data_IF_818156177001
#
_entry.id   IF_818156177001
#
_cell.length_a   1.000
_cell.length_b   1.000
_cell.length_c   1.000
_cell.angle_alpha   90.00
_cell.angle_beta   90.00
_cell.angle_gamma   90.00
#
_symmetry.space_group_name_H-M   'P 1'
#
loop_
_entity.id
_entity.type
_entity.pdbx_description
1 polymer ?
#
# COMPACT_ATOMS: atom_id res chain seq x y z
N UNK A 1 -1.55 10.96 -12.96
CA UNK A 1 -2.02 9.97 -14.31
C UNK A 1 -1.31 9.04 -14.35
N UNK A 2 0.15 8.79 -14.40
CA UNK A 2 1.57 8.00 -14.37
C UNK A 2 1.26 6.65 -13.03
N UNK A 3 1.17 7.17 -12.53
CA UNK A 3 0.93 6.00 -11.16
C UNK A 3 -0.81 5.15 -11.23
N UNK A 4 -1.70 5.68 -12.22
CA UNK A 4 -3.22 5.48 -12.29
C UNK A 4 -3.06 4.07 -13.36
N UNK A 5 -1.96 4.61 -14.66
CA UNK A 5 -1.99 3.86 -15.28
C UNK A 5 -0.93 2.76 -14.97
N UNK A 6 -0.02 3.48 -14.41
CA UNK A 6 0.90 1.71 -14.01
C UNK A 6 0.32 0.59 -12.92
N UNK A 7 -0.65 1.18 -12.33
CA UNK A 7 -1.58 0.83 -11.32
C UNK A 7 -2.68 -0.38 -12.05
N UNK A 8 -3.74 0.40 -12.45
CA UNK A 8 -4.72 -0.45 -13.44
C UNK A 8 -4.77 -0.79 -14.61
N UNK A 9 -3.90 -0.23 -15.29
CA UNK A 9 -3.43 -0.74 -16.53
C UNK A 9 -2.60 -1.38 -17.06
N UNK A 10 -1.13 -1.28 -15.93
CA UNK A 10 0.20 -1.82 -16.09
C UNK A 10 1.19 -1.16 -17.50
N UNK A 11 0.60 0.00 -17.50
CA UNK A 11 1.38 0.87 -18.53
C UNK A 11 0.48 0.68 -19.92
N UNK A 12 -0.24 0.00 -19.96
CA UNK A 12 -0.56 -0.32 -21.91
C UNK A 12 -1.36 0.62 -22.18
N UNK A 13 -1.84 1.85 -21.79
CA UNK A 13 -2.74 2.86 -22.17
C UNK A 13 -1.87 3.97 -23.06
N UNK A 14 -1.97 4.39 -23.98
CA UNK A 14 -1.17 5.46 -24.65
C UNK A 14 -1.63 6.56 -23.23
N UNK A 15 -0.95 7.66 -23.30
CA UNK A 15 -0.84 9.04 -23.28
C UNK A 15 -1.50 9.66 -22.86
N UNK A 16 -2.19 10.04 -24.84
CA UNK A 16 -3.33 10.88 -24.91
C UNK A 16 -4.74 10.00 -24.73
N UNK A 17 -4.68 9.24 -24.69
CA UNK A 17 -6.33 8.62 -24.02
C UNK A 17 -5.93 9.12 -22.42
N UNK A 18 -5.44 8.83 -21.68
CA UNK A 18 -5.36 9.12 -20.24
C UNK A 18 -5.37 10.78 -20.07
N UNK A 19 -4.57 11.07 -20.55
CA UNK A 19 -5.01 12.56 -20.99
C UNK A 19 -6.26 13.16 -21.22
N UNK A 20 -6.92 12.89 -22.00
CA UNK A 20 -7.79 12.76 -22.43
C UNK A 20 -9.62 12.31 -21.63
N UNK A 21 -9.43 11.28 -20.79
CA UNK A 21 -9.90 10.47 -19.27
C UNK A 21 -10.29 11.25 -18.33
N UNK A 22 -8.68 11.93 -18.21
CA UNK A 22 -8.71 13.19 -17.01
C UNK A 22 -9.24 14.31 -17.26
N UNK A 23 -9.42 15.22 -18.49
CA UNK A 23 -10.01 16.16 -18.69
C UNK A 23 -11.58 16.19 -18.91
N UNK A 24 -12.22 14.63 -19.74
CA UNK A 24 -12.90 14.35 -19.51
C UNK A 24 -14.30 13.90 -18.17
N UNK A 25 -13.16 14.05 -17.26
CA UNK A 25 -13.46 13.72 -15.28
C UNK A 25 -14.28 15.08 -14.77
N UNK A 26 -13.54 16.22 -15.57
CA UNK A 26 -14.09 17.75 -14.80
C UNK A 26 -13.99 17.98 -13.70
N UNK A 27 -14.69 18.59 -12.87
CA UNK A 27 -14.36 19.20 -11.77
C UNK A 27 -15.13 17.85 -10.93
N UNK A 28 -14.85 16.32 -11.37
CA UNK A 28 -15.41 15.27 -10.75
C UNK A 28 -13.73 15.19 -9.82
N UNK A 29 -12.51 15.13 -10.27
CA UNK A 29 -11.25 15.09 -9.84
C UNK A 29 -10.95 16.56 -9.67
N UNK A 30 -10.23 16.47 -8.89
CA UNK A 30 -8.96 17.38 -7.61
C UNK A 30 -7.82 17.77 -8.31
N UNK A 31 -6.68 18.15 -9.09
CA UNK A 31 -5.51 17.93 -8.44
C UNK A 31 -5.03 18.44 -7.10
N UNK A 32 -4.42 17.66 -6.05
CA UNK A 32 -4.05 17.62 -4.57
C UNK A 32 -2.35 17.88 -4.79
N UNK A 33 -1.63 18.53 -3.88
CA UNK A 33 -0.22 18.59 -3.75
C UNK A 33 -0.07 17.10 -2.09
N UNK A 34 0.87 16.74 -2.82
CA UNK A 34 1.21 15.64 -1.83
C UNK A 34 3.17 15.12 -1.67
N UNK A 35 3.49 16.50 -0.84
CA UNK A 35 4.49 16.34 -0.52
C UNK A 35 5.12 17.20 -2.03
N UNK A 36 4.94 18.02 -2.52
CA UNK A 36 5.60 18.23 -3.80
C UNK A 36 5.13 17.88 -4.97
N UNK A 37 4.46 16.45 -4.92
CA UNK A 37 4.18 15.76 -6.25
C UNK A 37 2.65 16.34 -6.49
N UNK A 38 2.23 16.18 -7.74
CA UNK A 38 1.13 16.73 -7.96
C UNK A 38 0.49 15.19 -8.20
N UNK A 39 -0.91 14.86 -7.48
CA UNK A 39 -1.67 14.11 -7.46
C UNK A 39 -2.87 14.23 -7.93
N UNK A 40 -4.11 13.07 -7.64
CA UNK A 40 -5.20 13.33 -8.31
C UNK A 40 -6.56 12.67 -6.78
N UNK A 41 -6.97 13.00 -6.77
CA UNK A 41 -8.41 12.64 -5.89
C UNK A 41 -9.65 13.06 -6.44
N UNK A 42 -10.46 12.43 -6.11
CA UNK A 42 -12.18 12.37 -6.29
C UNK A 42 -12.32 14.22 -5.56
N UNK A 43 -12.92 14.96 -6.28
CA UNK A 43 -12.83 16.12 -5.92
C UNK A 43 -13.83 16.45 -4.50
N UNK A 44 -14.95 15.27 -4.18
CA UNK A 44 -15.68 14.79 -3.11
C UNK A 44 -14.89 14.74 -1.97
N UNK A 45 -13.83 14.08 -1.96
CA UNK A 45 -12.98 13.03 -1.15
C UNK A 45 -11.98 13.94 -0.37
N UNK A 46 -11.85 15.01 -1.20
CA UNK A 46 -10.72 16.14 -0.01
C UNK A 46 -10.64 16.21 0.73
N UNK A 47 -11.85 16.94 1.50
CA UNK A 47 -12.39 17.27 2.71
C UNK A 47 -12.29 15.85 3.61
N UNK A 48 -12.28 14.63 3.48
CA UNK A 48 -12.12 13.40 3.96
C UNK A 48 -11.03 13.11 4.30
N UNK A 49 -10.12 13.07 3.46
CA UNK A 49 -8.89 12.62 3.63
C UNK A 49 -7.85 13.82 3.93
N UNK A 50 -8.03 14.81 3.92
CA UNK A 50 -7.68 16.36 4.49
C UNK A 50 -7.79 15.85 6.09
N UNK A 51 -9.25 15.54 6.61
CA UNK A 51 -9.41 15.25 8.19
C UNK A 51 -9.12 14.25 8.40
N UNK A 52 -8.73 12.83 7.98
CA UNK A 52 -7.95 12.14 8.11
C UNK A 52 -6.90 11.77 9.06
N UNK A 53 -7.13 11.00 9.85
CA UNK A 53 -5.58 10.74 11.09
C UNK A 53 -5.15 9.82 10.70
N UNK A 54 -3.47 9.76 10.90
CA UNK A 54 -2.76 8.77 10.48
C UNK A 54 -3.67 7.68 11.95
N UNK A 55 -3.48 6.45 11.72
CA UNK A 55 -3.94 5.38 11.92
C UNK A 55 -3.25 4.78 12.78
N UNK A 56 -3.09 4.42 13.94
CA UNK A 56 -1.83 3.29 14.83
C UNK A 56 -2.29 2.04 14.48
N UNK A 57 -3.23 1.69 13.42
CA UNK A 57 -3.52 0.23 13.32
C UNK A 57 -2.54 -0.80 12.73
N UNK A 58 -2.30 -1.81 12.98
CA UNK A 58 -1.33 -2.85 12.31
C UNK A 58 -1.98 -4.07 11.50
N UNK A 59 -1.98 -4.09 10.12
CA UNK A 59 -2.28 -5.24 9.32
C UNK A 59 -1.53 -6.41 8.86
N UNK A 60 -1.32 -7.43 9.27
CA UNK A 60 -0.87 -8.80 8.49
C UNK A 60 -1.33 -9.14 7.08
N UNK A 61 -1.12 -8.87 6.03
CA UNK A 61 -1.32 -8.19 5.00
C UNK A 61 -0.86 -9.65 3.75
N UNK A 62 -2.00 -10.36 3.18
CA UNK A 62 -1.27 -12.47 2.25
C UNK A 62 0.05 -11.43 1.55
N UNK A 63 0.78 -12.60 1.07
CA UNK A 63 1.32 -12.85 -0.33
C UNK A 63 0.52 -11.93 -1.12
N UNK A 64 0.94 -11.34 -2.32
CA UNK A 64 0.66 -10.74 -3.50
C UNK A 64 -0.52 -9.56 -2.86
N UNK A 65 -1.06 -9.23 -2.02
CA UNK A 65 -1.97 -8.06 -1.67
C UNK A 65 -2.20 -6.86 -2.34
N UNK A 66 -3.16 -6.05 -2.68
CA UNK A 66 -3.25 -5.05 -3.97
C UNK A 66 -2.59 -3.91 -2.87
N UNK A 67 -2.72 -3.85 -1.77
CA UNK A 67 -2.08 -2.42 -1.24
C UNK A 67 -0.41 -2.92 -1.31
N UNK A 68 0.19 -3.57 -1.98
CA UNK A 68 1.77 -3.48 -2.33
C UNK A 68 2.19 -3.61 -3.58
N UNK A 69 1.25 -4.35 -4.14
CA UNK A 69 0.87 -4.85 -6.06
C UNK A 69 0.70 -3.01 -6.85
N UNK A 70 -0.39 -2.82 -6.03
CA UNK A 70 -1.23 -1.22 -7.15
C UNK A 70 -0.01 -0.84 -6.93
N UNK A 71 0.93 0.08 -5.84
CA UNK A 71 2.25 1.15 -6.25
C UNK A 71 3.22 0.48 -6.40
N UNK A 72 3.16 -0.77 -6.43
CA UNK A 72 4.42 -1.45 -6.57
C UNK A 72 5.23 -1.66 -5.65
N UNK A 73 6.37 -2.83 -5.74
CA UNK A 73 7.24 -2.89 -4.46
C UNK A 73 8.34 -1.87 -4.59
N UNK A 74 8.42 -0.83 -5.77
CA UNK A 74 9.49 0.02 -5.89
C UNK A 74 8.77 1.53 -5.13
N UNK A 75 7.85 1.43 -4.88
CA UNK A 75 7.31 3.25 -3.78
C UNK A 75 7.55 3.42 -2.80
N UNK A 76 8.44 3.40 -2.31
CA UNK A 76 9.10 3.80 -1.13
C UNK A 76 8.14 4.68 -0.15
N UNK A 77 6.94 5.16 -0.81
CA UNK A 77 5.83 5.66 0.49
C UNK A 77 5.12 4.13 1.21
N UNK A 78 5.51 3.16 0.34
CA UNK A 78 4.82 1.88 1.25
C UNK A 78 5.55 0.71 1.43
N UNK A 79 6.66 0.66 0.66
CA UNK A 79 7.92 -0.27 0.81
C UNK A 79 9.19 0.70 1.10
N UNK A 80 9.69 0.36 2.07
CA UNK A 80 10.76 1.31 2.35
C UNK A 80 12.41 0.41 1.61
N UNK A 81 12.93 1.29 0.89
CA UNK A 81 14.10 1.10 -0.02
C UNK A 81 15.18 -0.20 0.63
N UNK A 82 15.51 0.30 2.13
CA UNK A 82 16.72 -0.78 2.37
C UNK A 82 15.82 -1.98 2.28
N UNK A 83 14.31 -2.65 2.95
CA UNK A 83 13.89 -3.81 3.05
C UNK A 83 12.89 -3.78 1.59
N UNK A 84 13.12 -3.37 0.84
CA UNK A 84 12.51 -4.17 -0.59
C UNK A 84 12.35 -5.54 -1.53
N UNK A 85 14.13 -6.16 -1.12
CA UNK A 85 14.31 -7.38 -1.11
C UNK A 85 14.05 -8.19 -0.40
N UNK A 86 12.92 -8.65 0.66
CA UNK A 86 12.41 -9.05 1.83
C UNK A 86 11.33 -8.79 1.37
N UNK A 87 10.38 -8.05 0.35
CA UNK A 87 9.15 -7.53 -0.36
C UNK A 87 9.32 -8.55 -1.15
N UNK A 88 10.05 -7.98 -2.08
CA UNK A 88 10.10 -8.58 -3.59
C UNK A 88 11.02 -9.39 -3.40
N UNK A 89 10.76 -10.63 -3.87
CA UNK A 89 11.77 -12.24 -3.95
C UNK A 89 11.85 -12.77 -5.30
N UNK A 90 12.89 -13.25 -5.38
CA UNK A 90 12.86 -14.28 -7.13
C UNK A 90 12.07 -14.54 -7.27
N UNK A 91 12.15 -14.35 -8.55
CA UNK A 91 10.73 -15.70 -9.39
C UNK A 91 9.38 -14.56 -9.68
N UNK A 92 9.43 -12.93 -9.00
CA UNK A 92 8.00 -12.03 -8.83
C UNK A 92 7.32 -12.59 -7.43
N UNK A 93 8.03 -13.47 -6.55
CA UNK A 93 7.06 -13.95 -5.51
C UNK A 93 7.42 -12.77 -4.47
N UNK A 94 6.10 -11.82 -3.97
CA UNK A 94 5.89 -11.16 -3.36
C UNK A 94 5.41 -11.57 -1.73
N UNK A 95 6.30 -10.95 -0.75
CA UNK A 95 6.23 -12.04 0.50
C UNK A 95 4.86 -11.42 1.36
N UNK A 96 4.07 -12.05 2.35
CA UNK A 96 3.19 -11.59 3.33
C UNK A 96 4.02 -10.47 4.17
N UNK A 97 3.42 -9.41 4.26
CA UNK A 97 3.69 -7.99 4.96
C UNK A 97 2.73 -7.73 5.87
N UNK A 98 4.06 -7.01 6.79
CA UNK A 98 2.94 -6.68 7.97
C UNK A 98 2.85 -4.85 7.45
N UNK A 99 2.16 -4.26 7.88
CA UNK A 99 1.61 -2.68 7.41
C UNK A 99 1.41 -2.29 8.86
N UNK A 100 2.07 -1.01 9.14
CA UNK A 100 1.92 -0.33 10.26
C UNK A 100 1.63 1.44 9.96
N UNK A 101 1.10 2.07 9.93
CA UNK A 101 1.10 3.35 9.76
C UNK A 101 1.08 3.85 8.55
N UNK A 102 0.35 2.61 7.72
CA UNK A 102 0.59 3.09 6.29
C UNK A 102 1.45 2.19 5.75
N UNK A 103 2.69 2.27 5.70
CA UNK A 103 4.15 1.27 5.49
C UNK A 103 3.81 -0.21 5.80
N UNK A 104 4.68 -0.58 5.06
CA UNK A 104 5.35 -2.06 5.41
C UNK A 104 6.45 -1.97 6.32
N UNK A 105 6.17 -2.84 7.40
CA UNK A 105 6.98 -2.38 8.82
C UNK A 105 7.61 -3.74 8.87
N UNK A 106 7.15 -4.55 7.78
CA UNK A 106 8.27 -6.13 8.09
C UNK A 106 7.10 -7.52 7.37
N UNK A 107 7.56 -8.84 7.45
CA UNK A 107 7.02 -9.86 6.86
C UNK A 107 6.54 -10.99 7.95
N UNK A 108 5.98 -11.30 7.69
CA UNK A 108 5.18 -12.22 8.47
C UNK A 108 5.07 -13.52 7.55
N UNK A 109 4.71 -15.13 8.10
CA UNK A 109 4.99 -16.20 7.86
C UNK A 109 3.44 -17.42 8.27
N UNK A 110 3.14 -17.78 8.51
CA UNK A 110 2.24 -18.92 8.78
C UNK A 110 3.22 -20.30 8.53
N UNK A 111 3.64 -21.24 9.46
CA UNK A 111 4.68 -22.47 9.17
C UNK A 111 3.97 -22.84 10.52
N UNK A 112 2.69 -23.37 10.81
CA UNK A 112 2.09 -23.98 12.06
C UNK A 112 1.59 -22.88 12.90
N UNK A 113 2.80 -21.93 13.19
CA UNK A 113 2.29 -20.79 13.91
C UNK A 113 2.32 -19.28 13.47
N UNK A 114 2.37 -18.41 13.63
CA UNK A 114 2.48 -17.06 12.99
C UNK A 114 3.49 -16.14 13.40
N UNK A 115 4.68 -16.34 12.52
CA UNK A 115 6.11 -15.79 12.59
C UNK A 115 6.12 -14.04 12.08
N UNK A 116 6.38 -13.32 12.88
CA UNK A 116 6.62 -12.02 12.47
C UNK A 116 8.15 -11.51 12.38
N UNK A 117 8.64 -10.96 11.14
CA UNK A 117 9.32 -10.66 11.10
C UNK A 117 9.60 -8.56 10.98
N UNK A 118 9.88 -8.20 12.00
CA UNK A 118 9.84 -6.44 11.89
C UNK A 118 10.95 -5.62 11.34
N UNK A 119 11.03 -5.23 10.24
CA UNK A 119 12.23 -4.71 9.64
C UNK A 119 12.93 -3.49 10.96
N UNK A 120 12.17 -2.49 11.80
CA UNK A 120 12.57 -1.54 12.93
C UNK A 120 11.49 -1.78 14.00
N UNK A 121 12.12 -0.91 14.98
CA UNK A 121 11.75 -0.58 16.26
C UNK A 121 10.13 0.27 15.97
N UNK A 122 9.24 0.10 16.68
CA UNK A 122 8.19 1.26 16.25
C UNK A 122 6.47 0.52 16.23
N UNK A 123 6.95 -0.66 16.08
CA UNK A 123 5.09 -0.87 15.58
C UNK A 123 4.80 -1.57 16.78
N UNK A 124 3.58 -0.44 17.39
CA UNK A 124 2.64 -1.13 18.43
C UNK A 124 2.38 -2.55 18.82
N UNK A 125 3.04 -3.10 20.15
CA UNK A 125 3.26 -4.35 20.34
C UNK A 125 2.07 -5.35 20.48
N UNK A 126 0.75 -4.32 21.28
CA UNK A 126 -0.60 -4.55 21.13
C UNK A 126 -1.00 -4.66 20.56
N UNK A 127 -1.16 -3.84 19.47
CA UNK A 127 -2.04 -4.05 17.73
C UNK A 127 -1.30 -4.95 17.01
N UNK A 128 -0.07 -5.22 17.02
CA UNK A 128 0.18 -6.30 16.42
C UNK A 128 0.07 -7.50 17.07
N UNK A 129 0.16 -8.30 18.25
CA UNK A 129 -0.68 -9.19 19.33
C UNK A 129 -2.11 -9.55 18.70
N UNK A 130 -2.90 -8.14 18.81
CA UNK A 130 -3.94 -8.42 18.69
C UNK A 130 -4.57 -8.61 17.39
N UNK A 131 -3.38 -8.32 16.09
CA UNK A 131 -3.51 -8.24 14.73
C UNK A 131 -3.43 -9.61 14.15
N UNK A 132 -2.26 -10.75 14.89
CA UNK A 132 -1.77 -11.67 14.96
C UNK A 132 -2.72 -12.79 15.66
N UNK A 133 -3.39 -12.49 16.91
CA UNK A 133 -4.35 -13.35 17.19
C UNK A 133 -5.76 -13.30 15.96
N UNK A 134 -6.22 -12.13 15.41
CA UNK A 134 -6.95 -12.17 14.79
C UNK A 134 -7.02 -13.25 13.02
N UNK A 135 -6.20 -12.81 12.98
CA UNK A 135 -4.98 -13.19 11.90
C UNK A 135 -5.59 -15.17 11.59
N UNK A 136 -4.80 -15.62 13.03
CA UNK A 136 -4.47 -16.71 13.57
C UNK A 136 -5.76 -17.69 14.06
N UNK A 137 -7.19 -16.77 13.69
CA UNK A 137 -8.53 -17.47 13.72
C UNK A 137 -9.13 -17.41 12.13
N UNK A 138 -8.37 -17.36 11.20
CA UNK A 138 -8.71 -16.97 9.38
C UNK A 138 -7.51 -17.69 9.09
N UNK A 139 -6.95 -18.80 9.48
CA UNK A 139 -6.02 -19.87 9.02
C UNK A 139 -6.14 -20.85 9.24
N UNK A 140 -6.56 -22.44 8.70
CA UNK A 140 -6.66 -23.56 8.99
C UNK A 140 -5.83 -23.67 9.89
#
# INVERSE_FOLDING_TARGET
MASFDQWLLRGATPKAALRRWFADLGDRVAQVDVEGTTAYLRAKDIADVAATKPTTAVRLLPGFDQYVLGPGTGDPNVVPPAHRAEVSRAAGWISPVVVSRGRVAGTWKADGDIAVSLFERGVPASALSGEVRRVRRLIP
#
